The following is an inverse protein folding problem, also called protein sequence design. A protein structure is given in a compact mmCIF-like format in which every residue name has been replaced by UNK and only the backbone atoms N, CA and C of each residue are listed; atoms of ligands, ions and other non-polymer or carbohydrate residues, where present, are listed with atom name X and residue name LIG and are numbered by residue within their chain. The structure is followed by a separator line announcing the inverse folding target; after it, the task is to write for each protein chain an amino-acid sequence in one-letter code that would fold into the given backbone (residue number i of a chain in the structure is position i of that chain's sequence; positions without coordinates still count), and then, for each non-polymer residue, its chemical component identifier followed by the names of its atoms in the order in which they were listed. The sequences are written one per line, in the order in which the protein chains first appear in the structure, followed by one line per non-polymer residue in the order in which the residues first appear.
data_IF_080003700614
#
_entry.id   IF_080003700614
#
_cell.length_a   1.000
_cell.length_b   1.000
_cell.length_c   1.000
_cell.angle_alpha   90.00
_cell.angle_beta   90.00
_cell.angle_gamma   90.00
#
_symmetry.space_group_name_H-M   'P 1'
#
loop_
_entity.id
_entity.type
_entity.pdbx_description
1 polymer ?
#
# COMPACT_ATOMS: atom_id res chain seq x y z
N UNK A 1 17.38 6.50 -13.56
CA UNK A 1 17.99 7.85 -12.67
C UNK A 1 16.86 8.42 -12.82
N UNK A 2 16.33 7.89 -11.75
CA UNK A 2 14.93 8.82 -11.13
C UNK A 2 14.97 10.49 -10.78
N UNK A 3 14.14 11.38 -11.12
CA UNK A 3 15.16 12.75 -10.71
C UNK A 3 14.69 12.86 -9.20
N UNK A 4 15.70 13.52 -8.64
CA UNK A 4 15.86 13.72 -7.21
C UNK A 4 14.67 14.02 -6.55
N UNK A 5 14.11 13.46 -5.35
CA UNK A 5 13.15 13.92 -5.04
C UNK A 5 12.96 15.46 -4.21
N UNK A 6 12.19 16.15 -4.60
CA UNK A 6 12.28 18.20 -4.39
C UNK A 6 12.04 17.60 -2.58
N UNK A 7 12.57 18.30 -1.84
CA UNK A 7 12.11 18.99 -0.37
C UNK A 7 10.67 19.04 -0.14
N UNK A 8 9.76 18.69 0.74
CA UNK A 8 8.56 19.13 1.04
C UNK A 8 8.66 20.42 1.25
N UNK A 9 7.71 21.01 0.48
CA UNK A 9 7.29 22.24 0.78
C UNK A 9 6.98 22.53 2.85
N UNK A 10 8.18 23.53 3.61
CA UNK A 10 8.68 24.11 4.85
C UNK A 10 9.22 22.83 5.52
N UNK A 11 9.90 22.14 4.72
CA UNK A 11 11.75 21.91 4.88
C UNK A 11 12.07 22.97 5.35
N UNK A 12 12.52 22.98 6.59
CA UNK A 12 13.52 23.82 6.86
C UNK A 12 15.36 23.54 6.93
N UNK A 13 15.75 24.17 7.31
CA UNK A 13 17.64 24.05 6.64
C UNK A 13 18.08 22.30 7.39
N UNK A 14 17.38 22.33 8.24
CA UNK A 14 17.81 20.42 8.45
C UNK A 14 17.68 19.54 7.64
N UNK A 15 17.15 19.67 6.13
CA UNK A 15 16.43 18.68 5.18
C UNK A 15 17.95 18.04 4.53
N UNK A 16 18.21 17.13 4.62
CA UNK A 16 19.01 16.01 4.28
C UNK A 16 18.57 15.73 2.70
N UNK A 17 19.47 16.40 1.32
CA UNK A 17 19.05 15.27 0.25
C UNK A 17 19.32 14.17 0.02
N UNK A 18 18.95 13.01 0.48
CA UNK A 18 19.22 11.53 0.07
C UNK A 18 18.40 11.05 -1.45
N UNK A 19 17.53 11.65 -1.68
CA UNK A 19 17.41 11.38 -3.49
C UNK A 19 15.59 10.10 -2.86
N UNK A 20 15.72 9.54 -1.95
CA UNK A 20 14.83 9.13 -1.31
C UNK A 20 13.26 9.37 -1.17
N UNK A 21 11.96 8.91 -1.73
CA UNK A 21 10.98 9.12 -1.69
C UNK A 21 10.35 9.49 -0.52
N UNK A 22 10.09 8.72 0.37
CA UNK A 22 9.75 8.33 2.01
C UNK A 22 10.65 8.63 2.80
N UNK A 23 10.90 9.70 3.73
CA UNK A 23 11.83 10.50 4.48
C UNK A 23 11.12 10.85 5.12
N UNK A 24 11.58 11.11 6.51
CA UNK A 24 11.35 11.36 7.93
C UNK A 24 11.33 13.29 7.52
N UNK A 25 10.76 14.23 8.32
CA UNK A 25 11.08 15.50 7.99
C UNK A 25 12.36 16.40 8.16
N UNK A 26 13.24 15.68 7.96
CA UNK A 26 15.23 15.78 7.78
C UNK A 26 15.21 15.10 6.62
N UNK A 27 14.84 14.24 6.14
CA UNK A 27 15.38 13.63 4.94
C UNK A 27 16.31 12.51 5.06
N UNK A 28 15.87 11.75 6.21
CA UNK A 28 16.62 10.51 6.59
C UNK A 28 15.78 9.52 6.05
N UNK A 29 15.86 8.49 6.01
CA UNK A 29 14.93 6.97 5.72
C UNK A 29 13.80 7.18 6.85
N UNK A 30 13.32 6.50 6.87
CA UNK A 30 11.96 5.89 7.71
C UNK A 30 12.22 4.87 8.44
N UNK A 31 12.29 4.18 9.38
CA UNK A 31 12.38 3.45 10.37
C UNK A 31 11.00 2.41 9.79
N UNK A 32 10.58 1.87 9.91
CA UNK A 32 9.48 0.12 10.27
C UNK A 32 8.91 0.32 11.30
N UNK A 33 9.44 0.84 12.30
CA UNK A 33 8.76 0.64 13.49
C UNK A 33 7.94 2.30 13.67
N UNK A 34 8.45 3.10 13.10
CA UNK A 34 7.95 4.62 12.88
C UNK A 34 7.22 4.72 11.98
N UNK A 35 7.07 4.23 10.90
CA UNK A 35 6.51 4.09 9.99
C UNK A 35 5.13 2.67 10.72
N UNK A 36 5.20 1.74 10.99
CA UNK A 36 4.15 1.19 11.64
C UNK A 36 3.29 1.94 12.92
N UNK A 37 4.29 2.63 13.72
CA UNK A 37 3.46 3.70 14.86
C UNK A 37 2.39 4.63 13.74
N UNK A 38 3.16 5.07 12.53
CA UNK A 38 2.00 6.39 12.17
C UNK A 38 0.75 5.90 11.67
N UNK A 39 1.46 4.28 10.75
CA UNK A 39 0.20 3.70 10.16
C UNK A 39 -0.66 3.47 11.03
N UNK A 40 -0.32 2.64 12.29
CA UNK A 40 -1.72 2.92 13.88
C UNK A 40 -2.71 3.92 14.09
N UNK A 41 -1.74 4.84 14.30
CA UNK A 41 -2.63 6.42 14.29
C UNK A 41 -3.38 6.68 13.42
N UNK A 42 -2.90 6.01 11.62
CA UNK A 42 -3.90 6.66 10.60
C UNK A 42 -5.49 5.36 11.03
N UNK A 43 -5.23 4.13 11.27
CA UNK A 43 -5.83 3.28 11.12
C UNK A 43 -7.15 3.44 12.61
N UNK A 44 -6.63 4.40 13.33
CA UNK A 44 -7.33 4.59 14.57
C UNK A 44 -8.59 6.07 14.34
N UNK A 45 -7.49 6.99 13.54
CA UNK A 45 -8.49 8.16 13.09
C UNK A 45 -9.03 7.77 11.77
N UNK A 46 -9.19 7.02 11.05
CA UNK A 46 -9.87 6.36 10.36
C UNK A 46 -11.36 5.49 10.49
N UNK A 47 -11.14 5.13 12.08
CA UNK A 47 -12.29 3.82 12.68
C UNK A 47 -12.11 2.79 11.82
N UNK A 48 -10.96 2.42 11.35
CA UNK A 48 -10.72 0.95 10.99
C UNK A 48 -10.14 0.24 12.22
N UNK A 49 -10.90 -1.22 11.87
CA UNK A 49 -9.85 -2.15 12.96
C UNK A 49 -8.36 -1.94 12.69
N UNK A 50 -7.21 -2.23 13.58
CA UNK A 50 -6.15 -2.24 12.97
C UNK A 50 -5.82 -2.81 12.06
N UNK A 51 -5.04 -2.97 10.99
CA UNK A 51 -4.93 -3.66 10.21
C UNK A 51 -3.29 -3.41 9.73
N UNK A 52 -2.70 -4.30 9.85
CA UNK A 52 -1.21 -4.12 8.28
C UNK A 52 -0.85 -3.95 8.00
N UNK A 53 -0.04 -3.24 7.43
CA UNK A 53 0.29 -2.52 5.71
C UNK A 53 -0.07 -3.42 4.90
N UNK A 54 0.31 -5.14 5.18
CA UNK A 54 0.25 -6.23 4.05
C UNK A 54 -1.12 -6.57 4.30
N UNK A 55 -2.23 -6.29 5.21
CA UNK A 55 -3.52 -6.20 4.92
C UNK A 55 -4.30 -5.16 4.07
N UNK A 56 -4.04 -4.40 4.12
CA UNK A 56 -4.03 -2.78 3.39
C UNK A 56 -3.69 -3.18 1.68
N UNK A 57 -2.75 -3.80 1.76
CA UNK A 57 -2.36 -4.15 0.32
C UNK A 57 -2.98 -5.57 -0.07
N UNK A 58 -3.75 -6.91 0.88
CA UNK A 58 -4.76 -7.64 0.66
C UNK A 58 -6.09 -6.97 0.24
N UNK A 59 -6.55 -6.36 1.06
CA UNK A 59 -7.41 -5.64 1.03
C UNK A 59 -7.95 -5.04 -0.57
N UNK A 60 -6.74 -4.01 -0.67
CA UNK A 60 -6.70 -3.41 -2.31
C UNK A 60 -6.53 -4.59 -3.68
N UNK A 61 -6.09 -5.41 -3.64
CA UNK A 61 -6.15 -6.79 -4.46
C UNK A 61 -7.79 -7.11 -4.11
N UNK A 62 -8.43 -7.34 -3.15
CA UNK A 62 -9.72 -7.92 -2.88
C UNK A 62 -11.17 -6.84 -3.92
N UNK A 63 -10.68 -5.55 -3.05
CA UNK A 63 -11.50 -4.85 -3.97
C UNK A 63 -11.06 -4.54 -5.74
N UNK A 64 -10.04 -5.03 -6.05
CA UNK A 64 -9.83 -4.34 -7.55
C UNK A 64 -10.39 -6.36 -8.08
N UNK A 65 -10.08 -7.36 -7.61
CA UNK A 65 -11.06 -8.58 -8.09
C UNK A 65 -12.90 -8.10 -7.60
N UNK A 66 -13.49 -7.76 -6.82
CA UNK A 66 -14.96 -7.07 -6.58
C UNK A 66 -15.14 -6.22 -8.04
N UNK A 67 -14.00 -5.33 -8.31
CA UNK A 67 -14.60 -4.37 -9.44
C UNK A 67 -14.64 -5.41 -10.73
N UNK A 68 -13.96 -6.49 -10.81
CA UNK A 68 -14.31 -7.40 -12.03
C UNK A 68 -12.82 -6.82 -12.57
N UNK A 69 -11.82 -6.46 -12.18
CA UNK A 69 -10.96 -5.95 -13.31
C UNK A 69 -9.92 -7.51 -14.05
N UNK A 70 -9.39 -7.77 -14.80
CA UNK A 70 -9.22 -9.14 -15.01
C UNK A 70 -7.44 -8.90 -14.06
N UNK A 71 -7.10 -10.15 -13.98
CA UNK A 71 -6.23 -10.60 -13.04
C UNK A 71 -4.70 -10.03 -13.66
N UNK A 72 -4.44 -9.52 -14.87
CA UNK A 72 -3.40 -9.70 -15.57
C UNK A 72 -3.17 -8.00 -15.36
N UNK A 73 -4.33 -7.02 -15.16
CA UNK A 73 -4.07 -5.88 -14.53
C UNK A 73 -3.98 -5.50 -13.37
N UNK A 74 -4.71 -6.67 -12.30
CA UNK A 74 -4.41 -6.29 -11.06
C UNK A 74 -2.73 -6.47 -10.46
N UNK A 75 -2.20 -7.27 -11.04
CA UNK A 75 -1.27 -7.86 -10.95
C UNK A 75 -0.13 -6.88 -11.81
N UNK A 76 -0.50 -5.94 -12.44
CA UNK A 76 0.43 -4.87 -13.08
C UNK A 76 0.16 -3.51 -12.19
N UNK A 77 -0.84 -3.35 -11.63
CA UNK A 77 -1.35 -2.63 -10.58
C UNK A 77 -0.61 -2.59 -9.42
N UNK A 78 -0.26 -4.01 -8.60
CA UNK A 78 -0.06 -4.39 -7.32
C UNK A 78 1.58 -4.72 -7.56
N UNK A 79 2.51 -4.32 -9.08
CA UNK A 79 3.75 -4.88 -9.34
C UNK A 79 4.19 -5.81 -8.29
N UNK A 80 4.48 -7.29 -8.76
CA UNK A 80 4.78 -8.28 -7.70
C UNK A 80 3.57 -8.75 -6.86
N UNK A 81 2.52 -8.43 -6.67
CA UNK A 81 1.76 -9.02 -5.22
C UNK A 81 1.57 -10.21 -5.69
N UNK A 82 2.03 -11.27 -5.20
CA UNK A 82 2.45 -12.76 -4.81
C UNK A 82 1.24 -13.01 -6.17
N UNK A 83 2.13 -14.12 -7.25
CA UNK A 83 1.27 -14.89 -7.89
C UNK A 83 0.07 -15.67 -7.03
N UNK A 84 0.44 -16.11 -5.86
CA UNK A 84 -0.90 -16.42 -4.26
C UNK A 84 -1.82 -16.44 -4.10
N UNK A 85 -1.58 -15.16 -3.68
CA UNK A 85 -2.44 -14.09 -3.72
C UNK A 85 -3.34 -13.55 -4.57
N UNK A 86 -3.16 -13.68 -5.92
CA UNK A 86 -4.01 -12.89 -7.01
C UNK A 86 -5.22 -14.30 -7.03
N UNK A 87 -4.68 -15.33 -7.01
CA UNK A 87 -5.13 -16.64 -7.54
C UNK A 87 -5.86 -17.27 -6.44
N UNK A 88 -5.75 -17.29 -4.83
CA UNK A 88 -6.67 -17.62 -3.76
C UNK A 88 -7.54 -16.16 -3.68
N UNK A 89 -7.85 -14.67 -3.68
CA UNK A 89 -7.81 -13.97 -4.30
C UNK A 89 -9.69 -13.94 -4.82
N UNK A 90 -8.96 -14.61 -6.19
CA UNK A 90 -10.00 -14.83 -6.95
C UNK A 90 -10.63 -16.03 -7.48
N UNK A 91 -10.08 -17.33 -6.45
CA UNK A 91 -10.97 -18.14 -6.24
C UNK A 91 -12.49 -18.09 -5.14
N UNK A 92 -11.40 -17.43 -4.38
CA UNK A 92 -12.91 -16.38 -3.12
C UNK A 92 -14.24 -15.66 -3.66
N UNK A 93 -13.80 -14.38 -5.02
CA UNK A 93 -14.25 -14.00 -5.12
C UNK A 93 -15.34 -14.43 -6.30
N UNK A 94 -14.54 -15.36 -7.14
CA UNK A 94 -15.30 -16.66 -8.42
C UNK A 94 -16.57 -17.56 -7.28
N UNK A 95 -16.55 -17.88 -5.85
CA UNK A 95 -17.02 -18.77 -5.65
C UNK A 95 -18.23 -17.93 -4.48
N UNK A 96 -18.08 -16.37 -4.67
CA UNK A 96 -19.07 -15.93 -4.21
C UNK A 96 -20.38 -15.45 -5.64
N UNK A 97 -19.66 -14.82 -6.57
CA UNK A 97 -20.37 -14.41 -7.40
C UNK A 97 -21.32 -15.90 -8.12
N UNK A 98 -20.24 -17.11 -8.11
CA UNK A 98 -21.21 -18.29 -8.47
C UNK A 98 -22.25 -18.67 -7.88
N UNK A 99 -22.34 -18.00 -6.20
CA UNK A 99 -23.06 -18.42 -5.15
C UNK A 99 -24.58 -17.91 -5.64
N UNK A 100 -24.42 -16.22 -5.99
CA UNK A 100 -25.34 -15.23 -6.25
C UNK A 100 -25.78 -15.29 -7.54
N UNK A 101 -25.85 -16.53 -8.03
CA UNK A 101 -26.47 -17.03 -9.24
C UNK A 101 -27.52 -18.13 -9.30
#
# INVERSE_FOLDING_TARGET
MLPATPAPAGAGKAWHKTGLVFTTRYGTPIDPRNFQRSWQTRCEKAGVKPITVHDARRTCATLLADLDFHPRVAMQVLRHARFSITTEIYTEVSSKATRDA
#
